data_IF_247703667150
#
_entry.id   IF_247703667150
#
_cell.length_a   1.000
_cell.length_b   1.000
_cell.length_c   1.000
_cell.angle_alpha   90.00
_cell.angle_beta   90.00
_cell.angle_gamma   90.00
#
_symmetry.space_group_name_H-M   'P 1'
#
loop_
_entity.id
_entity.type
_entity.pdbx_description
1 polymer ?
#
# COMPACT_ATOMS: atom_id res chain seq x y z
N UNK A 1 7.75 -20.76 7.09
CA UNK A 1 8.22 -19.58 6.38
C UNK A 1 6.55 -19.00 6.44
N UNK A 2 6.71 -17.38 6.84
CA UNK A 2 5.46 -16.37 6.74
C UNK A 2 5.63 -16.11 5.28
N UNK A 3 3.77 -16.12 4.96
CA UNK A 3 3.76 -15.87 3.60
C UNK A 3 3.06 -14.27 3.81
N UNK A 4 3.71 -13.27 2.25
CA UNK A 4 2.79 -11.70 2.46
C UNK A 4 2.36 -12.07 0.79
N UNK A 5 1.24 -11.22 0.84
CA UNK A 5 0.78 -11.09 -0.09
C UNK A 5 1.18 -9.21 0.03
N UNK A 6 1.36 -8.67 -1.49
CA UNK A 6 1.59 -7.41 -1.83
C UNK A 6 0.84 -6.62 -2.52
N UNK A 7 0.23 -6.05 -2.78
CA UNK A 7 -1.07 -5.20 -4.34
C UNK A 7 -0.18 -4.33 -4.59
N UNK A 8 0.36 -4.54 -6.25
CA UNK A 8 0.78 -3.31 -6.69
C UNK A 8 2.77 -3.47 -6.82
N UNK A 9 2.76 -4.75 -6.22
CA UNK A 9 4.04 -4.80 -6.15
C UNK A 9 4.94 -4.80 -7.17
N UNK A 10 4.89 -4.80 -8.11
CA UNK A 10 5.47 -4.68 -9.22
C UNK A 10 6.77 -3.25 -9.60
N UNK A 11 6.37 -1.84 -9.22
CA UNK A 11 7.06 -1.01 -8.96
C UNK A 11 7.35 -0.01 -8.03
N UNK A 12 7.90 0.72 -7.63
CA UNK A 12 8.03 1.96 -6.88
C UNK A 12 7.87 1.06 -5.71
N UNK A 13 7.25 2.27 -4.34
CA UNK A 13 6.92 1.63 -3.14
C UNK A 13 6.41 -0.05 -2.93
N UNK A 14 5.53 -0.47 -3.80
CA UNK A 14 5.48 -1.80 -3.82
C UNK A 14 6.55 -2.72 -4.25
N UNK A 15 6.93 -2.50 -5.02
CA UNK A 15 8.66 -3.36 -5.49
C UNK A 15 9.70 -3.15 -4.48
N UNK A 16 9.74 -2.32 -3.76
CA UNK A 16 10.79 -2.46 -2.62
C UNK A 16 10.34 -3.05 -1.23
N UNK A 17 9.16 -3.39 -1.13
CA UNK A 17 7.87 -3.83 0.05
C UNK A 17 8.67 -5.19 -0.76
N UNK A 18 8.66 -5.90 -1.95
CA UNK A 18 8.77 -6.85 -2.55
C UNK A 18 9.80 -7.38 -1.85
N UNK A 19 10.65 -6.39 -2.35
CA UNK A 19 12.13 -6.85 -2.15
C UNK A 19 12.93 -7.42 -0.24
N UNK A 20 12.15 -6.38 0.25
CA UNK A 20 12.90 -6.10 1.46
C UNK A 20 11.89 -7.42 2.25
N UNK A 21 10.69 -8.25 1.89
CA UNK A 21 10.20 -9.32 2.50
C UNK A 21 10.54 -10.31 2.26
N UNK A 22 11.06 -10.45 0.57
CA UNK A 22 11.56 -11.73 0.23
C UNK A 22 13.07 -11.58 1.00
N UNK A 23 13.96 -10.28 1.42
CA UNK A 23 15.57 -10.40 1.79
C UNK A 23 15.05 -10.90 3.22
N UNK A 24 14.19 -10.36 3.78
CA UNK A 24 13.87 -11.28 5.28
C UNK A 24 12.95 -12.58 5.35
N UNK A 25 12.91 -13.02 4.15
CA UNK A 25 12.87 -14.63 4.41
C UNK A 25 11.10 -15.26 4.78
N UNK A 26 10.35 -14.34 4.23
CA UNK A 26 9.15 -14.32 3.34
C UNK A 26 8.64 -14.91 2.09
N UNK A 27 7.58 -15.51 2.14
CA UNK A 27 7.09 -16.24 0.58
C UNK A 27 6.27 -15.06 0.10
N UNK A 28 6.44 -14.52 -0.90
CA UNK A 28 6.01 -13.20 -1.27
C UNK A 28 5.50 -13.60 -2.68
N UNK A 29 4.01 -13.18 -2.28
CA UNK A 29 3.28 -12.89 -4.13
C UNK A 29 2.91 -11.28 -4.06
N UNK A 30 2.97 -10.84 -5.33
CA UNK A 30 2.50 -9.57 -5.30
C UNK A 30 1.34 -9.73 -6.68
N UNK A 31 0.69 -8.41 -6.35
CA UNK A 31 -0.09 -8.20 -7.74
C UNK A 31 0.30 -6.71 -8.39
N UNK A 32 0.00 -6.93 -9.82
CA UNK A 32 0.11 -6.20 -10.76
C UNK A 32 -1.12 -5.79 -11.48
N UNK A 33 -1.54 -4.91 -11.95
CA UNK A 33 -2.56 -4.46 -13.26
C UNK A 33 -1.69 -4.47 -14.82
N UNK A 34 -0.76 -4.34 -15.35
CA UNK A 34 -0.26 -4.44 -16.45
C UNK A 34 1.24 -3.90 -16.72
N UNK A 35 1.86 -3.40 -16.09
CA UNK A 35 3.45 -4.25 -16.52
C UNK A 35 3.92 -5.00 -15.93
N UNK A 36 3.71 -5.90 -17.45
CA UNK A 36 4.07 -7.34 -17.17
C UNK A 36 5.96 -7.16 -17.13
N UNK A 37 6.58 -6.71 -17.98
CA UNK A 37 7.91 -6.74 -17.59
C UNK A 37 8.63 -6.17 -16.29
N UNK A 38 7.54 -5.71 -15.60
CA UNK A 38 8.50 -4.68 -14.00
C UNK A 38 8.23 -6.28 -13.42
N UNK A 39 6.90 -7.29 -13.61
CA UNK A 39 6.40 -7.81 -12.75
C UNK A 39 7.65 -9.26 -12.52
N UNK A 40 8.05 -9.62 -14.38
CA UNK A 40 8.70 -10.51 -14.84
C UNK A 40 9.77 -10.38 -14.17
N UNK A 41 10.61 -9.23 -14.13
CA UNK A 41 12.11 -8.87 -13.44
C UNK A 41 12.10 -9.30 -11.55
N UNK A 42 11.20 -9.60 -11.44
CA UNK A 42 10.86 -10.08 -9.59
C UNK A 42 10.99 -11.71 -9.82
N UNK A 43 10.34 -12.32 -11.09
CA UNK A 43 10.58 -13.75 -10.86
C UNK A 43 11.68 -14.67 -10.64
N UNK A 44 11.21 -15.47 -9.81
CA UNK A 44 12.44 -15.97 -8.65
C UNK A 44 12.96 -15.62 -7.22
N UNK A 45 11.95 -14.34 -6.88
CA UNK A 45 12.10 -13.79 -5.72
C UNK A 45 10.87 -13.95 -5.29
N UNK A 46 9.89 -13.42 -5.92
CA UNK A 46 8.47 -13.23 -5.56
C UNK A 46 7.00 -13.77 -6.53
N UNK A 47 6.19 -14.23 -6.54
CA UNK A 47 5.21 -14.95 -7.45
C UNK A 47 3.97 -14.00 -7.65
N UNK A 48 4.62 -13.18 -8.88
CA UNK A 48 3.88 -12.62 -9.57
C UNK A 48 2.11 -12.69 -9.64
N UNK A 49 0.90 -12.01 -9.35
CA UNK A 49 -0.59 -12.27 -10.13
C UNK A 49 -0.72 -11.09 -10.91
N UNK A 50 -1.23 -11.23 -11.90
CA UNK A 50 -1.83 -10.21 -12.91
C UNK A 50 -3.42 -10.40 -12.36
N UNK A 51 -3.52 -8.59 -11.44
CA UNK A 51 -5.29 -8.69 -11.46
C UNK A 51 -5.64 -6.63 -10.69
N UNK A 52 -6.67 -6.64 -11.53
CA UNK A 52 -7.24 -5.53 -11.46
C UNK A 52 -8.15 -5.34 -9.65
N UNK A 53 -7.51 -4.85 -9.04
CA UNK A 53 -7.81 -4.38 -7.57
C UNK A 53 -8.84 -4.21 -6.94
N UNK A 54 -9.42 -3.64 -8.31
CA UNK A 54 -11.23 -3.27 -7.84
C UNK A 54 -12.09 -4.19 -7.87
N UNK A 55 -11.61 -5.51 -9.00
CA UNK A 55 -12.52 -6.54 -9.11
C UNK A 55 -12.48 -7.31 -7.96
N UNK A 56 -13.25 -7.68 -6.78
CA UNK A 56 -13.53 -8.49 -5.75
C UNK A 56 -13.00 -9.78 -6.27
N UNK A 57 -13.84 -10.16 -7.11
CA UNK A 57 -13.40 -12.12 -7.41
C UNK A 57 -12.50 -11.94 -7.99
N UNK A 58 -11.70 -11.21 -8.55
CA UNK A 58 -10.28 -11.29 -8.69
C UNK A 58 -9.59 -11.29 -7.77
N UNK A 59 -9.32 -10.51 -6.61
CA UNK A 59 -8.82 -10.74 -5.14
C UNK A 59 -9.14 -11.88 -4.15
N UNK A 60 -10.36 -12.43 -4.64
CA UNK A 60 -10.67 -13.76 -3.93
C UNK A 60 -9.91 -15.27 -4.78
N UNK A 61 -9.63 -14.86 -6.22
CA UNK A 61 -9.08 -15.78 -6.64
C UNK A 61 -7.31 -16.06 -6.70
N UNK A 62 -7.01 -14.46 -6.35
CA UNK A 62 -5.69 -14.25 -5.65
C UNK A 62 -5.22 -14.81 -4.73
N UNK A 63 -6.40 -14.47 -3.49
CA UNK A 63 -6.04 -14.43 -2.66
C UNK A 63 -6.11 -16.84 -2.08
N UNK A 64 -7.09 -17.11 -2.79
CA UNK A 64 -7.21 -18.80 -2.60
C UNK A 64 -6.25 -19.10 -3.23
N UNK A 65 -5.33 -19.18 -4.68
CA UNK A 65 -4.34 -19.47 -4.97
C UNK A 65 -2.97 -19.36 -4.37
N UNK A 66 -2.74 -17.54 -3.90
CA UNK A 66 -1.91 -17.74 -2.82
C UNK A 66 -1.82 -18.98 -1.84
N UNK A 67 -2.69 -18.93 -1.11
CA UNK A 67 -2.95 -20.12 -0.14
C UNK A 67 -2.92 -21.21 -0.26
N UNK A 68 -3.49 -21.77 -1.49
CA UNK A 68 -2.72 -23.30 -1.96
C UNK A 68 -1.28 -23.87 -2.48
N UNK A 69 -0.50 -22.63 -2.99
CA UNK A 69 0.76 -22.47 -3.11
C UNK A 69 1.69 -22.33 -2.67
N UNK A 70 1.61 -20.87 -1.76
CA UNK A 70 2.77 -21.03 -0.41
C UNK A 70 1.81 -20.93 1.12
N UNK A 71 0.92 -21.38 0.95
CA UNK A 71 -0.13 -21.02 2.08
C UNK A 71 -0.37 -20.23 2.93
N UNK A 72 -0.52 -20.05 4.05
CA UNK A 72 -1.94 -19.08 4.68
C UNK A 72 -0.91 -17.73 5.02
N UNK A 73 -2.01 -16.97 4.34
CA UNK A 73 -0.98 -15.73 4.25
C UNK A 73 -1.58 -14.72 5.69
N UNK A 74 -0.21 -14.46 6.11
CA UNK A 74 0.39 -14.37 7.66
C UNK A 74 0.40 -12.49 7.39
N UNK A 75 1.10 -12.02 6.63
CA UNK A 75 1.08 -10.52 6.13
C UNK A 75 0.43 -10.10 4.40
N UNK A 76 -0.39 -9.05 4.91
CA UNK A 76 -1.06 -8.08 3.48
C UNK A 76 -0.92 -7.11 4.05
N UNK A 77 -0.04 -6.41 2.84
CA UNK A 77 0.23 -4.90 2.44
C UNK A 77 -0.59 -4.41 1.11
N UNK A 78 -1.60 -3.58 1.29
CA UNK A 78 -2.62 -2.69 0.58
C UNK A 78 -1.90 -1.56 -0.22
N UNK A 79 -0.90 -1.75 -0.80
CA UNK A 79 -0.13 -0.70 -1.82
C UNK A 79 -0.41 -0.08 -3.08
N UNK A 80 -1.60 -0.68 -3.54
CA UNK A 80 -2.13 -0.56 -5.10
C UNK A 80 -2.81 0.42 -5.35
N UNK A 81 -2.45 1.50 -5.82
CA UNK A 81 -3.25 2.80 -6.04
C UNK A 81 -2.65 3.50 -6.87
N UNK A 82 -3.72 4.50 -7.21
CA UNK A 82 -3.62 5.53 -8.70
C UNK A 82 -3.42 6.95 -8.49
N UNK A 83 -3.10 7.60 -8.94
CA UNK A 83 -3.64 9.36 -9.24
C UNK A 83 -4.31 9.89 -10.22
N UNK A 84 -5.02 10.57 -10.44
CA UNK A 84 -5.90 11.27 -11.33
C UNK A 84 -5.92 12.94 -10.78
N UNK A 85 -4.65 13.40 -10.60
CA UNK A 85 -4.77 14.78 -10.37
C UNK A 85 -5.60 15.95 -11.04
N UNK A 86 -6.33 16.83 -10.63
CA UNK A 86 -6.81 17.91 -11.35
C UNK A 86 -7.39 18.65 -10.71
N UNK A 87 -7.74 19.90 -10.58
CA UNK A 87 -9.09 21.06 -10.06
C UNK A 87 -10.58 20.15 -10.13
N UNK A 88 -11.22 20.73 -8.21
CA UNK A 88 -12.34 19.98 -8.72
C UNK A 88 -13.00 20.11 -9.85
N UNK A 89 -13.39 21.49 -10.02
CA UNK A 89 -14.13 21.81 -10.88
C UNK A 89 -13.93 21.57 -12.71
N UNK A 90 -12.89 20.83 -12.64
CA UNK A 90 -12.53 20.37 -14.28
C UNK A 90 -12.88 18.67 -14.08
N UNK A 91 -12.62 18.04 -12.72
CA UNK A 91 -11.99 16.99 -12.80
C UNK A 91 -13.37 16.29 -12.94
N UNK A 92 -12.94 15.09 -14.12
CA UNK A 92 -14.14 14.57 -14.81
C UNK A 92 -14.55 12.95 -13.44
N UNK A 93 -15.66 13.05 -13.60
CA UNK A 93 -16.11 12.33 -13.02
C UNK A 93 -15.75 10.31 -12.62
N UNK A 94 -15.39 10.06 -14.09
CA UNK A 94 -14.58 9.04 -14.38
C UNK A 94 -13.54 8.89 -13.24
N UNK A 95 -12.76 9.95 -13.09
CA UNK A 95 -11.31 10.06 -12.90
C UNK A 95 -10.96 10.01 -11.38
N UNK A 96 -12.54 10.70 -10.66
CA UNK A 96 -12.71 10.53 -9.42
C UNK A 96 -13.00 8.93 -9.08
N UNK A 97 -13.90 8.28 -9.51
CA UNK A 97 -14.38 7.17 -9.74
C UNK A 97 -13.26 5.97 -9.31
N UNK A 98 -12.08 6.31 -10.48
CA UNK A 98 -11.24 5.13 -10.62
C UNK A 98 -10.15 5.06 -9.71
N UNK A 99 -10.36 6.34 -9.18
CA UNK A 99 -9.10 6.35 -7.65
C UNK A 99 -9.70 6.34 -6.70
N UNK A 100 -11.06 5.94 -6.49
CA UNK A 100 -11.68 5.81 -4.98
C UNK A 100 -11.77 4.21 -5.12
N UNK A 101 -11.94 3.34 -6.68
CA UNK A 101 -12.10 2.16 -6.62
C UNK A 101 -10.84 1.55 -6.91
N UNK A 102 -9.81 2.22 -7.39
CA UNK A 102 -8.58 1.32 -7.06
C UNK A 102 -8.28 1.83 -5.61
N UNK A 103 -7.90 2.70 -5.12
CA UNK A 103 -7.19 3.09 -4.22
C UNK A 103 -8.23 2.38 -2.97
N UNK A 104 -9.19 2.92 -2.75
CA UNK A 104 -9.95 2.45 -1.37
C UNK A 104 -10.41 0.95 -1.03
N UNK A 105 -11.81 1.10 -2.59
CA UNK A 105 -12.37 -0.58 -3.00
C UNK A 105 -11.48 -1.39 -3.23
N UNK A 106 -10.28 -1.43 -3.68
CA UNK A 106 -9.22 -2.10 -3.66
C UNK A 106 -8.56 -2.69 -2.56
N UNK A 107 -8.57 -1.61 -1.71
CA UNK A 107 -7.99 -2.11 -0.16
C UNK A 107 -9.14 -2.64 0.40
N UNK A 108 -10.32 -2.52 0.57
CA UNK A 108 -11.07 -3.99 1.17
C UNK A 108 -11.07 -4.94 0.47
N UNK A 109 -11.52 -4.82 -1.05
CA UNK A 109 -11.48 -6.29 -1.50
C UNK A 109 -9.79 -7.05 -0.87
N UNK A 110 -8.93 -6.60 -1.32
CA UNK A 110 -8.00 -7.95 -0.39
C UNK A 110 -8.04 -8.04 0.67
N UNK A 111 -8.40 -6.69 1.68
CA UNK A 111 -8.92 -7.07 2.56
C UNK A 111 -9.92 -7.71 3.28
N UNK A 112 -11.10 -7.81 2.89
CA UNK A 112 -12.13 -8.87 2.92
C UNK A 112 -11.49 -10.18 2.53
N UNK A 113 -11.07 -10.32 1.22
CA UNK A 113 -10.42 -11.87 0.82
C UNK A 113 -9.80 -12.37 2.09
N UNK A 114 -8.85 -11.50 2.73
CA UNK A 114 -8.17 -12.04 3.80
C UNK A 114 -8.38 -12.48 4.78
N UNK A 115 -9.13 -11.64 5.66
CA UNK A 115 -9.34 -11.70 7.13
C UNK A 115 -9.99 -12.13 7.24
N UNK A 116 -11.05 -13.53 6.83
CA UNK A 116 -11.34 -14.86 7.58
C UNK A 116 -10.46 -15.39 7.67
N UNK A 117 -9.66 -15.69 6.84
CA UNK A 117 -8.32 -16.67 7.53
C UNK A 117 -7.61 -15.96 8.60
N UNK A 118 -7.17 -14.64 9.13
CA UNK A 118 -6.18 -14.07 9.63
C UNK A 118 -7.21 -14.22 11.11
N UNK A 119 -8.34 -14.07 11.10
CA UNK A 119 -8.79 -13.88 12.25
C UNK A 119 -8.63 -15.69 13.23
N UNK A 120 -8.60 -16.52 12.33
CA UNK A 120 -8.33 -17.87 13.15
C UNK A 120 -6.92 -17.88 13.30
N UNK A 121 -5.74 -17.14 12.96
CA UNK A 121 -4.50 -17.36 12.90
C UNK A 121 -3.45 -16.20 13.72
N UNK A 122 -4.18 -15.43 13.63
CA UNK A 122 -3.39 -14.08 14.42
C UNK A 122 -3.08 -13.60 12.55
N UNK A 123 -2.16 -12.50 12.46
CA UNK A 123 -1.80 -11.83 11.41
C UNK A 123 -1.73 -10.10 11.32
N UNK A 124 -0.94 -9.51 10.17
CA UNK A 124 -0.73 -8.35 10.20
C UNK A 124 -1.03 -7.96 8.84
N UNK A 125 -2.01 -6.86 8.39
CA UNK A 125 -2.59 -5.89 7.44
C UNK A 125 -1.63 -4.65 7.48
N UNK A 126 -0.74 -4.25 6.52
CA UNK A 126 -0.46 -2.81 6.63
C UNK A 126 -0.84 -1.85 5.06
N UNK A 127 -1.48 -0.80 5.74
CA UNK A 127 -1.99 -0.04 4.34
C UNK A 127 -1.43 0.88 3.89
N UNK A 128 -0.92 1.69 2.46
CA UNK A 128 -0.16 2.30 2.40
C UNK A 128 -1.09 3.66 2.24
N UNK A 129 -1.36 4.63 2.71
CA UNK A 129 -1.88 5.92 2.38
C UNK A 129 -1.02 6.98 2.19
N UNK A 130 -1.36 8.01 2.66
CA UNK A 130 -0.54 8.80 2.21
C UNK A 130 -0.32 10.39 3.00
N UNK A 131 0.33 11.19 3.22
CA UNK A 131 0.43 12.50 4.12
C UNK A 131 -1.23 13.29 3.19
N UNK A 132 -0.99 13.67 1.79
CA UNK A 132 -2.11 13.67 1.07
C UNK A 132 -3.84 13.15 1.50
N UNK A 133 -3.85 12.18 2.62
CA UNK A 133 -4.95 11.34 3.31
C UNK A 133 -4.87 12.22 4.41
N UNK A 134 -4.04 12.67 5.54
CA UNK A 134 -4.08 13.79 6.16
C UNK A 134 -4.08 15.19 6.33
N UNK A 135 -3.17 15.96 5.59
CA UNK A 135 -3.55 17.40 5.34
C UNK A 135 -4.18 17.49 4.18
N UNK A 136 -4.42 16.85 3.82
CA UNK A 136 -5.20 17.29 1.86
C UNK A 136 -4.42 17.78 1.15
N UNK A 137 -4.48 18.11 -0.22
CA UNK A 137 -3.23 18.65 -1.37
C UNK A 137 -4.24 19.06 -2.27
N UNK A 138 -4.10 20.28 -2.61
CA UNK A 138 -4.70 20.91 -4.21
C UNK A 138 -4.55 20.00 -5.26
N UNK A 139 -5.56 20.23 -6.20
CA UNK A 139 -5.67 19.56 -7.26
C UNK A 139 -5.89 17.91 -7.33
N UNK A 140 -5.35 17.32 -6.02
CA UNK A 140 -5.98 15.54 -5.40
C UNK A 140 -7.00 15.37 -4.31
N UNK A 141 -8.97 16.34 -4.52
CA UNK A 141 -9.52 15.85 -3.58
C UNK A 141 -9.68 14.63 -3.88
N UNK A 142 -10.03 13.66 -5.17
CA UNK A 142 -10.27 11.96 -5.43
C UNK A 142 -9.03 11.59 -4.55
N UNK A 143 -8.11 11.78 -4.82
CA UNK A 143 -6.88 11.03 -4.25
C UNK A 143 -6.22 10.89 -2.66
N UNK A 144 -6.85 12.41 -2.24
CA UNK A 144 -6.49 12.75 -0.85
C UNK A 144 -8.01 12.21 0.16
N UNK A 145 -9.23 12.09 -0.61
CA UNK A 145 -10.55 11.60 0.00
C UNK A 145 -10.23 9.78 0.02
N UNK A 146 -9.33 9.09 -1.08
CA UNK A 146 -9.50 7.79 -1.36
C UNK A 146 -8.47 7.70 0.06
N UNK A 147 -6.90 7.85 0.30
CA UNK A 147 -6.40 7.70 1.35
C UNK A 147 -6.69 8.21 2.82
N UNK A 148 -7.23 9.19 3.20
CA UNK A 148 -8.19 9.39 4.03
C UNK A 148 -9.28 8.58 4.30
N UNK A 149 -9.78 7.83 3.36
CA UNK A 149 -10.75 6.88 3.64
C UNK A 149 -10.20 5.59 4.30
N UNK A 150 -8.75 5.09 3.03
CA UNK A 150 -8.21 4.03 4.26
C UNK A 150 -7.30 4.39 5.37
N UNK A 151 -7.18 5.26 5.87
CA UNK A 151 -6.96 5.67 7.23
C UNK A 151 -7.98 5.64 8.04
N UNK A 152 -9.21 6.12 8.06
CA UNK A 152 -10.55 5.76 8.38
C UNK A 152 -10.90 4.00 8.40
N UNK A 153 -10.62 3.68 7.51
CA UNK A 153 -10.94 2.07 7.00
C UNK A 153 -10.00 1.29 8.15
N UNK A 154 -8.21 1.60 8.05
CA UNK A 154 -7.27 1.04 9.62
C UNK A 154 -7.63 0.82 10.59
N UNK A 155 -8.07 1.80 10.87
CA UNK A 155 -8.68 2.31 13.12
C UNK A 155 -9.83 1.83 13.27
N UNK A 156 -11.19 1.50 11.73
CA UNK A 156 -12.36 0.57 12.53
C UNK A 156 -11.38 -0.65 12.03
N UNK A 157 -11.17 -1.40 11.43
CA UNK A 157 -10.67 -2.42 11.57
C UNK A 157 -9.98 -2.82 12.52
N UNK A 158 -8.63 -2.15 12.78
CA UNK A 158 -7.84 -1.97 13.78
C UNK A 158 -8.84 -3.08 14.84
N UNK A 159 -9.94 -2.22 15.72
CA UNK A 159 -10.79 -2.40 16.78
C UNK A 159 -11.74 -3.78 16.62
N UNK A 160 -12.02 -3.99 15.44
CA UNK A 160 -12.74 -5.10 14.85
C UNK A 160 -11.92 -6.64 15.34
N UNK A 161 -10.80 -6.85 14.40
CA UNK A 161 -10.06 -7.71 14.44
C UNK A 161 -8.88 -8.09 15.76
N UNK A 162 -8.58 -6.74 16.34
CA UNK A 162 -7.51 -6.66 17.69
C UNK A 162 -7.85 -8.12 18.85
N UNK A 163 -9.00 -8.70 19.13
CA UNK A 163 -9.05 -9.70 19.57
C UNK A 163 -9.00 -10.92 19.30
N UNK A 164 -8.82 -10.72 17.94
CA UNK A 164 -8.38 -12.24 16.81
C UNK A 164 -6.43 -11.96 16.84
N UNK A 165 -6.10 -11.18 17.70
CA UNK A 165 -3.86 -11.05 17.16
C UNK A 165 -3.79 -10.46 16.19
N UNK A 166 -5.45 -9.99 15.57
CA UNK A 166 -4.80 -9.69 13.86
C UNK A 166 -4.07 -8.06 13.92
N UNK A 167 -3.65 -7.25 13.76
CA UNK A 167 -2.82 -5.96 13.69
C UNK A 167 -3.35 -5.37 12.17
N UNK A 168 -4.09 -3.99 12.74
CA UNK A 168 -4.48 -3.25 11.02
C UNK A 168 -2.96 -2.15 11.58
N UNK A 169 -2.38 -1.61 10.68
CA UNK A 169 -1.83 -0.20 10.59
C UNK A 169 -1.68 0.04 9.73
N UNK A 170 -1.52 1.55 9.09
CA UNK A 170 -0.99 2.21 7.90
C UNK A 170 0.15 3.24 7.82
N UNK A 171 0.65 2.72 7.12
CA UNK A 171 2.00 3.94 6.43
C UNK A 171 1.61 5.11 5.40
N UNK A 172 1.91 6.39 6.05
CA UNK A 172 1.65 7.85 5.40
C UNK A 172 2.76 8.35 4.80
N UNK A 173 3.24 7.52 3.63
CA UNK A 173 4.53 8.39 2.82
C UNK A 173 4.12 9.52 2.09
N UNK A 174 5.22 11.02 2.48
CA UNK A 174 5.14 12.21 1.87
C UNK A 174 5.75 11.84 0.78
N UNK A 175 6.78 12.96 0.36
CA UNK A 175 7.60 12.96 -1.19
C UNK A 175 8.56 11.77 -0.79
N UNK A 176 7.94 10.58 -1.40
CA UNK A 176 9.16 9.68 -2.10
C UNK A 176 9.89 9.53 -3.59
N UNK A 177 10.97 9.33 -3.35
CA UNK A 177 11.92 9.46 -4.89
C UNK A 177 11.28 8.22 -5.55
N UNK A 178 11.20 7.87 -6.43
CA UNK A 178 9.61 7.13 -7.67
C UNK A 178 9.80 7.16 -8.71
N UNK A 179 9.73 6.23 -9.54
CA UNK A 179 9.54 6.64 -11.01
C UNK A 179 7.95 7.53 -11.16
N UNK A 180 7.51 8.20 -10.19
CA UNK A 180 5.75 8.49 -10.15
C UNK A 180 6.67 10.33 -10.19
N UNK A 181 7.54 10.40 -9.39
CA UNK A 181 8.13 11.50 -8.92
C UNK A 181 9.09 12.02 -9.94
N UNK A 182 9.86 10.92 -10.58
CA UNK A 182 10.87 11.07 -11.63
C UNK A 182 10.12 11.99 -12.62
N UNK A 183 8.57 11.94 -13.42
CA UNK A 183 8.01 12.57 -14.47
C UNK A 183 8.10 14.31 -14.10
N UNK A 184 8.11 14.58 -12.42
CA UNK A 184 8.06 16.09 -12.37
C UNK A 184 9.28 16.86 -13.16
N UNK A 185 8.61 18.25 -13.31
CA UNK A 185 9.55 19.14 -13.73
C UNK A 185 10.66 19.30 -12.69
N UNK A 186 11.99 19.49 -13.37
CA UNK A 186 13.03 19.55 -12.04
C UNK A 186 13.07 20.51 -10.81
N UNK A 187 12.99 21.82 -11.86
CA UNK A 187 11.93 22.95 -10.90
C UNK A 187 11.51 23.16 -10.01
N UNK A 188 9.76 22.37 -10.39
CA UNK A 188 8.53 22.20 -9.80
C UNK A 188 8.86 20.45 -8.78
N UNK A 189 9.90 20.14 -9.10
CA UNK A 189 10.58 18.91 -7.74
C UNK A 189 11.28 19.43 -6.76
N UNK A 190 12.73 20.63 -7.06
CA UNK A 190 12.97 21.11 -5.99
C UNK A 190 12.10 21.89 -5.35
N UNK A 191 11.50 22.69 -5.77
CA UNK A 191 10.34 23.19 -5.13
C UNK A 191 9.14 22.45 -3.83
N UNK A 192 9.33 21.44 -4.39
CA UNK A 192 8.87 20.42 -3.48
C UNK A 192 9.33 20.19 -2.15
N UNK A 193 10.40 19.62 -2.97
CA UNK A 193 11.99 19.09 -1.84
C UNK A 193 12.55 19.86 -0.64
N UNK A 194 12.50 21.42 -1.53
CA UNK A 194 12.40 22.35 -0.52
C UNK A 194 11.80 23.13 0.53
N UNK A 195 10.23 22.00 0.65
CA UNK A 195 9.62 22.27 1.69
C UNK A 195 9.35 21.40 2.43
N UNK A 196 9.92 20.49 2.50
CA UNK A 196 10.31 19.30 3.30
C UNK A 196 11.40 19.58 4.61
N UNK A 197 11.43 19.45 5.56
CA UNK A 197 12.32 19.96 6.53
C UNK A 197 13.30 19.03 6.66
N UNK A 198 13.61 17.73 5.97
CA UNK A 198 14.88 16.97 5.86
C UNK A 198 15.22 17.65 4.59
N UNK A 199 14.97 18.50 3.80
CA UNK A 199 15.79 18.99 2.82
C UNK A 199 15.48 17.86 1.53
N UNK A 200 15.24 16.58 1.76
CA UNK A 200 15.44 15.44 0.58
C UNK A 200 13.72 14.74 0.68
N UNK A 201 13.50 14.02 -0.36
CA UNK A 201 12.68 12.70 0.09
C UNK A 201 13.28 12.05 0.22
N UNK A 202 12.13 10.89 0.48
CA UNK A 202 12.50 9.58 1.36
C UNK A 202 12.54 8.64 0.42
N UNK A 203 13.24 7.67 0.64
CA UNK A 203 13.26 6.38 -0.15
C UNK A 203 12.07 4.96 -0.02
N UNK A 204 12.21 4.74 -1.56
CA UNK A 204 11.08 3.44 -1.68
C UNK A 204 11.39 2.00 -0.34
N UNK A 205 12.65 2.14 -0.30
CA UNK A 205 13.48 1.17 0.93
C UNK A 205 13.12 1.68 2.17
N UNK A 206 13.09 2.92 2.87
CA UNK A 206 12.43 3.32 3.81
C UNK A 206 11.25 3.59 4.24
N UNK A 207 10.46 3.39 3.31
CA UNK A 207 8.96 2.72 3.50
C UNK A 207 8.63 1.26 3.82
N UNK A 208 9.63 0.79 2.81
CA UNK A 208 9.30 -0.81 2.80
C UNK A 208 9.80 -1.43 4.24
N UNK A 209 10.92 -0.69 4.50
CA UNK A 209 11.20 -1.26 6.17
C UNK A 209 10.64 -0.71 7.28
N UNK A 210 9.81 0.61 6.83
CA UNK A 210 8.43 0.71 8.11
C UNK A 210 7.73 -0.54 8.14
N UNK A 211 7.59 -0.43 6.80
CA UNK A 211 5.75 -2.10 6.88
C UNK A 211 6.88 -2.82 7.30
N UNK A 212 7.60 -3.56 6.90
CA UNK A 212 8.66 -4.47 7.38
C UNK A 212 8.80 -4.54 9.03
N UNK A 213 8.85 -3.57 9.57
CA UNK A 213 8.68 -3.39 11.29
C UNK A 213 7.31 -3.64 11.46
N UNK A 214 6.18 -2.85 10.97
CA UNK A 214 4.93 -2.51 11.30
C UNK A 214 4.38 -4.24 11.96
N UNK A 215 5.40 -5.18 10.60
CA UNK A 215 4.40 -6.69 10.85
C UNK A 215 5.32 -7.53 11.65
N UNK A 216 6.25 -6.79 11.91
CA UNK A 216 7.07 -8.12 12.92
C UNK A 216 6.68 -8.12 14.23
N UNK A 217 7.29 -8.97 15.35
CA UNK A 217 6.62 -8.91 16.19
C UNK A 217 7.69 -8.32 17.38
N UNK A 218 8.31 -6.99 16.87
CA UNK A 218 8.81 -6.05 17.85
C UNK A 218 7.59 -4.52 17.83
N UNK A 219 6.28 -5.11 16.81
CA UNK A 219 5.31 -4.13 16.43
C UNK A 219 4.14 -4.87 17.01
N UNK A 220 4.30 -6.28 17.99
CA UNK A 220 3.24 -6.94 18.20
C UNK A 220 2.20 -6.01 19.28
N UNK A 221 2.10 -4.62 20.17
CA UNK A 221 1.59 -3.95 20.67
C UNK A 221 0.78 -2.83 19.89
N UNK A 222 1.16 -3.16 18.49
CA UNK A 222 0.74 -1.47 17.84
C UNK A 222 -0.15 -1.51 16.62
N UNK A 223 -1.39 -1.42 16.70
CA UNK A 223 -2.35 -1.45 16.17
C UNK A 223 -3.59 -0.64 15.54
N UNK A 224 -4.10 0.13 14.64
CA UNK A 224 -4.61 1.30 14.29
C UNK A 224 -3.82 2.47 14.29
N UNK A 225 -2.67 2.06 14.07
CA UNK A 225 -1.68 3.56 13.88
C UNK A 225 -1.70 3.81 12.38
N UNK A 226 -1.43 5.37 12.58
CA UNK A 226 -0.96 5.91 11.08
C UNK A 226 0.25 6.37 11.17
N UNK A 227 1.28 5.70 10.94
CA UNK A 227 2.75 6.11 10.76
C UNK A 227 3.15 7.07 9.74
N UNK A 228 3.12 8.62 9.79
CA UNK A 228 3.86 9.39 8.80
C UNK A 228 5.45 9.11 8.62
N UNK A 229 5.47 9.28 7.00
CA UNK A 229 7.28 9.25 6.80
C UNK A 229 6.97 10.05 5.75
N UNK A 230 7.79 11.69 6.36
CA UNK A 230 7.32 12.56 5.57
C UNK A 230 8.24 13.25 5.57
N UNK A 231 9.99 13.27 6.36
CA UNK A 231 10.43 13.91 6.76
C UNK A 231 10.44 15.54 7.45
N UNK A 232 8.93 15.93 7.93
CA UNK A 232 8.43 16.36 8.61
C UNK A 232 7.56 17.45 8.51
N UNK A 233 6.87 17.38 6.63
CA UNK A 233 6.28 18.05 6.02
C UNK A 233 5.16 18.11 6.48
N UNK A 234 4.40 17.18 7.34
CA UNK A 234 3.07 17.63 7.84
C UNK A 234 2.60 18.07 9.01
#
# INVERSE_FOLDING_TARGET
MSVALITGGSRGIGRAIVEEFAAAGYQVAFTYAGNHAAAESLQGLAKPYQADSRDFTCAEKVTADVQSTLGPIDVLVNNAGIKRDGALHTMDPAAWQEVIDTNLTGTFNYTRAVIKHMIRRSGSVVNITSVSGITGMAGQTNYSASKAGVIGFTKALAREVARFGVRVNAVAPGFIDTDMTASIDENARKKLYAQIPMGKPGTSKQVARAVLYLTSEDASYITGQVLTMDGGLS
#
